data_IF_671708414080
#
_entry.id   IF_671708414080
#
_cell.length_a   1.000
_cell.length_b   1.000
_cell.length_c   1.000
_cell.angle_alpha   90.00
_cell.angle_beta   90.00
_cell.angle_gamma   90.00
#
_symmetry.space_group_name_H-M   'P 1'
#
loop_
_entity.id
_entity.type
_entity.pdbx_description
1 polymer ?
#
# COMPACT_ATOMS: atom_id res chain seq x y z
N UNK A 1 -10.76 10.80 -13.53
CA UNK A 1 -9.65 11.70 -12.21
C UNK A 1 -10.69 11.94 -11.06
N UNK A 2 -11.85 12.95 -11.18
CA UNK A 2 -12.54 13.20 -10.04
C UNK A 2 -12.76 11.70 -8.58
N UNK A 3 -13.35 10.40 -9.57
CA UNK A 3 -13.27 9.86 -8.25
C UNK A 3 -12.39 8.99 -8.26
N UNK A 4 -11.09 8.90 -8.84
CA UNK A 4 -10.23 8.31 -8.22
C UNK A 4 -9.28 9.30 -6.81
N UNK A 5 -10.01 10.74 -7.54
CA UNK A 5 -8.95 11.71 -6.27
C UNK A 5 -9.81 11.47 -4.68
N UNK A 6 -11.24 11.58 -5.05
CA UNK A 6 -12.15 10.96 -4.24
C UNK A 6 -11.78 9.86 -3.22
N UNK A 7 -11.89 8.55 -3.93
CA UNK A 7 -11.14 7.45 -3.38
C UNK A 7 -9.69 7.79 -2.74
N UNK A 8 -8.95 8.52 -2.97
CA UNK A 8 -7.82 8.66 -2.37
C UNK A 8 -7.92 9.90 -1.44
N UNK A 9 -8.42 10.43 -1.25
CA UNK A 9 -8.97 11.24 -0.20
C UNK A 9 -9.90 10.66 1.04
N UNK A 10 -10.56 9.39 0.65
CA UNK A 10 -10.80 8.32 1.86
C UNK A 10 -12.97 8.51 1.47
N UNK A 11 -13.01 9.14 0.42
CA UNK A 11 -14.18 9.12 0.20
C UNK A 11 -15.21 7.48 0.06
N UNK A 12 -16.30 7.02 -0.26
CA UNK A 12 -16.82 6.34 0.17
C UNK A 12 -17.39 6.30 -1.95
N UNK A 13 -17.08 6.06 -2.67
CA UNK A 13 -17.31 5.44 -4.28
C UNK A 13 -18.69 4.74 -4.76
N UNK A 14 -19.19 5.37 -5.70
CA UNK A 14 -21.20 4.53 -5.67
C UNK A 14 -20.65 3.39 -6.15
N UNK A 15 -21.77 2.35 -5.57
CA UNK A 15 -21.91 0.68 -5.52
C UNK A 15 -20.76 -0.01 -6.92
N UNK A 16 -21.57 0.96 -8.08
CA UNK A 16 -20.67 0.66 -9.63
C UNK A 16 -19.38 0.38 -9.44
N UNK A 17 -18.80 1.19 -8.69
CA UNK A 17 -17.31 1.19 -8.55
C UNK A 17 -16.92 0.50 -7.88
N UNK A 18 -17.50 -0.45 -7.10
CA UNK A 18 -17.46 -1.54 -6.13
C UNK A 18 -16.10 -2.52 -6.26
N UNK A 19 -16.74 -3.39 -7.49
CA UNK A 19 -15.68 -4.32 -8.37
C UNK A 19 -14.41 -3.63 -8.64
N UNK A 20 -13.97 -2.10 -8.88
CA UNK A 20 -12.77 -1.52 -8.85
C UNK A 20 -12.44 -1.66 -7.72
N UNK A 21 -12.77 -1.18 -6.53
CA UNK A 21 -12.41 -1.10 -4.98
C UNK A 21 -11.76 -2.04 -4.85
N UNK A 22 -12.69 -3.48 -5.04
CA UNK A 22 -12.50 -4.74 -4.59
C UNK A 22 -11.07 -5.01 -5.38
N UNK A 23 -11.14 -4.96 -6.61
CA UNK A 23 -9.79 -4.93 -7.60
C UNK A 23 -8.40 -4.08 -7.00
N UNK A 24 -8.92 -2.60 -6.80
CA UNK A 24 -7.33 -1.97 -5.96
C UNK A 24 -7.49 -2.59 -4.76
N UNK A 25 -7.86 -3.06 -3.81
CA UNK A 25 -7.47 -3.44 -2.39
C UNK A 25 -6.81 -5.17 -2.03
N UNK A 26 -7.47 -6.03 -3.36
CA UNK A 26 -7.35 -7.49 -3.54
C UNK A 26 -6.63 -7.97 -4.55
N UNK A 27 -6.59 -7.35 -5.47
CA UNK A 27 -6.31 -7.67 -6.39
C UNK A 27 -4.82 -7.95 -7.01
N UNK A 28 -4.34 -8.03 -8.01
CA UNK A 28 -2.50 -8.75 -8.34
C UNK A 28 -1.78 -7.36 -8.07
N UNK A 29 -0.93 -6.88 -7.22
CA UNK A 29 -0.38 -5.95 -7.30
C UNK A 29 -0.61 -4.67 -6.44
N UNK A 30 -2.09 -5.23 -5.53
CA UNK A 30 -2.35 -4.48 -4.35
C UNK A 30 -1.21 -3.79 -3.07
N UNK A 31 -0.37 -4.16 -2.45
CA UNK A 31 0.67 -3.85 -2.04
C UNK A 31 1.44 -2.85 -2.53
N UNK A 32 1.71 -2.94 -3.62
CA UNK A 32 2.57 -1.74 -4.42
C UNK A 32 1.66 -0.40 -4.51
N UNK A 33 0.63 -0.78 -5.10
CA UNK A 33 -0.31 0.46 -4.91
C UNK A 33 -0.39 1.09 -3.44
N UNK A 34 -0.94 0.26 -2.92
CA UNK A 34 -0.80 0.47 -1.35
C UNK A 34 0.54 1.48 -0.88
N UNK A 35 1.59 0.38 -1.08
CA UNK A 35 2.86 1.38 -0.47
C UNK A 35 3.08 2.75 -1.72
N UNK A 36 3.27 2.70 -2.88
CA UNK A 36 3.13 4.36 -3.67
C UNK A 36 2.24 5.43 -3.19
N UNK A 37 1.05 4.79 -2.79
CA UNK A 37 -0.05 5.63 -2.45
C UNK A 37 -0.03 6.23 -1.27
N UNK A 38 1.09 5.81 -0.30
CA UNK A 38 1.12 6.02 1.31
C UNK A 38 2.74 6.24 1.30
N UNK A 39 3.89 6.41 0.45
CA UNK A 39 5.00 6.54 0.17
C UNK A 39 5.13 7.57 -0.51
N UNK A 40 4.51 7.58 -1.96
CA UNK A 40 4.59 8.73 -2.22
C UNK A 40 4.32 9.99 -2.43
N UNK A 41 3.44 10.47 -1.60
CA UNK A 41 3.28 11.85 -0.92
C UNK A 41 4.69 12.13 -0.17
N UNK A 42 5.53 11.40 0.26
CA UNK A 42 6.19 11.64 1.60
C UNK A 42 7.53 11.89 1.24
N UNK A 43 7.97 11.44 -0.42
CA UNK A 43 8.98 11.23 -0.75
C UNK A 43 9.37 12.90 -1.31
N UNK A 44 8.67 14.17 -1.48
CA UNK A 44 9.10 15.16 -1.65
C UNK A 44 9.56 16.12 -0.19
N UNK A 45 9.10 15.49 0.64
CA UNK A 45 9.68 15.84 2.43
C UNK A 45 10.91 15.66 2.26
N UNK A 46 11.50 14.20 2.17
CA UNK A 46 13.09 13.85 1.69
C UNK A 46 13.79 14.60 0.77
N UNK A 47 13.25 15.53 -0.09
CA UNK A 47 13.85 16.60 -0.78
C UNK A 47 14.33 17.52 0.14
N UNK A 48 13.23 17.84 1.17
CA UNK A 48 13.75 19.31 1.91
C UNK A 48 14.58 18.87 3.01
N UNK A 49 14.90 17.81 3.08
CA UNK A 49 16.16 17.51 4.41
C UNK A 49 17.40 17.67 2.59
N UNK A 50 17.54 17.21 1.65
CA UNK A 50 18.41 17.17 1.05
C UNK A 50 18.92 19.02 0.67
N UNK A 51 17.88 19.82 1.16
CA UNK A 51 18.21 21.33 0.64
C UNK A 51 18.85 21.92 2.08
N UNK A 52 19.04 21.19 3.05
CA UNK A 52 19.74 22.03 4.24
C UNK A 52 21.53 21.66 4.19
N UNK A 53 22.18 22.70 4.71
CA UNK A 53 23.51 22.79 4.58
C UNK A 53 24.14 21.59 5.69
N UNK A 54 25.01 20.38 5.12
CA UNK A 54 25.78 19.57 5.77
C UNK A 54 26.12 18.50 5.12
N UNK A 55 26.59 17.71 5.38
CA UNK A 55 27.04 16.55 4.98
C UNK A 55 26.38 15.64 4.54
N UNK A 56 26.50 14.75 3.12
CA UNK A 56 25.91 14.15 2.54
C UNK A 56 25.51 12.77 3.76
N UNK A 57 26.31 12.61 4.31
CA UNK A 57 25.93 10.90 5.22
C UNK A 57 25.27 11.20 5.81
N UNK A 58 25.17 12.23 6.45
CA UNK A 58 24.35 12.94 7.76
C UNK A 58 23.06 12.59 7.16
N UNK A 59 22.66 13.63 6.32
CA UNK A 59 21.38 14.10 5.38
C UNK A 59 20.47 12.38 4.81
N UNK A 60 21.50 11.73 4.35
CA UNK A 60 21.22 10.28 4.05
C UNK A 60 20.65 9.31 5.55
N UNK A 61 22.04 9.14 6.59
CA UNK A 61 21.15 8.96 7.58
C UNK A 61 19.45 9.02 8.13
N UNK A 62 19.45 10.48 7.69
CA UNK A 62 18.38 11.00 8.63
C UNK A 62 17.16 10.56 7.90
N UNK A 63 17.37 10.98 6.57
CA UNK A 63 16.26 9.82 5.73
C UNK A 63 16.32 8.43 5.63
N UNK A 64 17.04 7.86 6.01
CA UNK A 64 17.18 6.36 6.17
C UNK A 64 16.25 6.04 7.40
N UNK A 65 16.60 6.54 8.57
CA UNK A 65 15.98 6.58 9.71
C UNK A 65 14.95 7.09 9.96
N UNK A 66 14.11 7.78 8.73
CA UNK A 66 12.57 8.10 8.66
C UNK A 66 11.71 7.45 7.92
N UNK A 67 12.45 6.50 6.55
CA UNK A 67 11.71 5.83 5.78
C UNK A 67 11.61 4.46 6.37
N UNK A 68 12.39 3.59 6.92
CA UNK A 68 12.80 2.14 7.48
C UNK A 68 11.46 2.19 8.70
N UNK A 69 11.40 2.72 9.76
CA UNK A 69 10.14 2.72 10.56
C UNK A 69 8.61 3.34 9.64
N UNK A 70 8.28 4.46 9.15
CA UNK A 70 7.82 4.65 7.81
C UNK A 70 6.78 3.16 7.48
N UNK A 71 7.91 2.66 6.36
CA UNK A 71 7.90 1.61 5.55
C UNK A 71 7.23 0.43 6.21
N UNK A 72 8.19 -0.29 7.47
CA UNK A 72 7.47 -1.18 8.56
C UNK A 72 5.93 -1.03 8.30
N UNK A 73 5.82 0.12 9.26
CA UNK A 73 4.40 0.66 10.04
C UNK A 73 3.37 0.87 8.57
N UNK A 74 3.34 0.76 7.51
CA UNK A 74 2.46 1.26 6.44
C UNK A 74 2.83 -0.51 6.02
N UNK A 75 3.56 -1.00 5.55
CA UNK A 75 3.33 -2.67 5.30
C UNK A 75 2.33 -3.18 7.02
N UNK A 76 2.55 -3.25 8.26
CA UNK A 76 2.25 -3.76 8.81
C UNK A 76 0.14 -3.37 9.22
N UNK A 77 0.10 -1.85 9.00
CA UNK A 77 -0.96 -1.30 8.75
C UNK A 77 -1.65 -1.63 7.37
N UNK A 78 -1.19 -2.59 6.23
CA UNK A 78 -1.70 -2.92 4.88
C UNK A 78 -3.18 -3.21 5.14
N UNK A 79 -3.11 -4.39 6.55
CA UNK A 79 -4.23 -5.27 6.58
C UNK A 79 -5.30 -4.59 6.86
N UNK A 80 -5.11 -3.96 8.13
CA UNK A 80 -6.44 -3.26 8.59
C UNK A 80 -6.70 -2.00 7.80
N UNK A 81 -6.22 -1.10 7.10
CA UNK A 81 -6.53 0.08 5.98
C UNK A 81 -7.24 -0.85 4.86
N UNK A 82 -6.64 -2.09 4.55
CA UNK A 82 -7.69 -2.92 3.03
C UNK A 82 -8.88 -3.29 3.56
N UNK A 83 -9.09 -3.52 5.09
CA UNK A 83 -10.21 -4.36 5.78
C UNK A 83 -11.00 -2.94 6.40
N UNK A 84 -10.27 -2.26 7.11
CA UNK A 84 -11.41 -0.78 6.89
C UNK A 84 -11.94 -0.46 5.89
N UNK A 85 -11.25 0.02 4.55
CA UNK A 85 -11.43 -0.23 2.92
C UNK A 85 -13.02 -0.54 2.80
N UNK A 86 -12.83 -1.92 2.73
CA UNK A 86 -13.87 -2.71 2.18
C UNK A 86 -15.23 -2.39 3.18
N UNK A 87 -14.87 -2.50 4.66
CA UNK A 87 -16.21 -1.95 5.47
C UNK A 87 -16.62 -0.47 5.55
N UNK A 88 -15.54 0.39 4.42
CA UNK A 88 -16.46 1.37 4.26
C UNK A 88 -17.63 1.64 3.18
N UNK A 89 -16.77 0.53 2.11
CA UNK A 89 -17.60 0.27 0.88
C UNK A 89 -18.82 -0.71 0.97
N UNK A 90 -19.17 -1.03 2.50
CA UNK A 90 -20.31 -1.96 2.58
C UNK A 90 -19.79 -3.51 2.16
N UNK A 91 -18.45 -3.83 1.80
CA UNK A 91 -18.42 -4.68 1.16
C UNK A 91 -17.69 -6.03 1.93
N UNK A 92 -17.49 -7.08 1.50
CA UNK A 92 -17.36 -8.22 3.28
C UNK A 92 -15.66 -7.83 3.49
N UNK A 93 -15.58 -7.80 4.47
CA UNK A 93 -14.09 -7.57 5.31
C UNK A 93 -13.11 -8.82 4.75
N UNK A 94 -13.63 -9.90 5.08
CA UNK A 94 -12.59 -11.03 4.67
C UNK A 94 -12.71 -11.35 3.35
N UNK A 95 -13.23 -10.21 2.14
CA UNK A 95 -11.88 -9.78 1.19
C UNK A 95 -10.46 -10.05 1.07
N UNK A 96 -10.16 -9.24 2.68
CA UNK A 96 -8.91 -8.61 2.62
C UNK A 96 -7.97 -9.95 3.02
N UNK A 97 -8.57 -11.06 3.42
CA UNK A 97 -7.93 -12.31 3.65
C UNK A 97 -7.45 -13.24 2.66
N UNK A 98 -8.16 -13.18 1.49
CA UNK A 98 -7.73 -13.91 0.13
C UNK A 98 -6.77 -13.20 -0.16
N UNK A 99 -6.49 -12.13 0.03
CA UNK A 99 -4.91 -11.59 -0.45
C UNK A 99 -3.91 -11.70 -0.13
N UNK A 100 -3.97 -12.11 1.31
CA UNK A 100 -3.23 -13.21 2.22
C UNK A 100 -2.46 -14.15 1.82
N UNK A 101 -3.04 -15.26 1.22
CA UNK A 101 -2.78 -16.34 0.25
C UNK A 101 -2.05 -16.00 -1.31
N UNK A 102 -2.16 -14.67 -1.76
CA UNK A 102 -2.15 -14.49 -3.26
C UNK A 102 -1.32 -14.17 -4.29
N UNK A 103 0.35 -13.85 -3.96
CA UNK A 103 1.60 -14.20 -4.59
C UNK A 103 2.91 -14.96 -3.90
N UNK A 104 3.07 -14.23 -3.01
CA UNK A 104 4.13 -15.34 -2.22
C UNK A 104 3.68 -16.48 -2.05
N UNK A 105 2.53 -16.65 -1.31
CA UNK A 105 2.44 -18.46 -1.05
C UNK A 105 2.38 -19.31 -2.93
N UNK A 106 1.61 -18.26 -3.87
CA UNK A 106 1.54 -18.92 -5.19
C UNK A 106 2.67 -19.57 -5.54
N UNK A 107 3.72 -18.31 -5.33
CA UNK A 107 5.39 -18.39 -5.72
C UNK A 107 5.89 -19.33 -5.03
N UNK A 108 5.47 -19.55 -3.83
CA UNK A 108 6.44 -20.24 -2.57
C UNK A 108 5.61 -21.86 -3.12
N UNK A 109 4.33 -21.81 -3.40
CA UNK A 109 3.45 -22.92 -3.94
C UNK A 109 4.20 -24.00 -5.28
N UNK A 110 4.41 -22.80 -5.92
CA UNK A 110 5.25 -22.88 -7.29
C UNK A 110 6.13 -23.60 -6.95
N UNK A 111 7.06 -23.11 -6.43
CA UNK A 111 8.82 -23.09 -6.43
C UNK A 111 8.04 -24.94 -5.67
N UNK A 112 7.69 -25.04 -4.45
CA UNK A 112 7.78 -26.42 -3.91
C UNK A 112 6.97 -27.25 -4.48
N UNK A 113 5.92 -27.12 -4.99
CA UNK A 113 5.46 -28.51 -5.91
C UNK A 113 5.16 -28.30 -7.32
N UNK A 114 5.76 -26.95 -8.24
CA UNK A 114 5.93 -26.94 -9.72
C UNK A 114 6.56 -27.76 -10.67
N UNK A 115 7.34 -28.65 -9.77
CA UNK A 115 7.93 -29.52 -10.67
C UNK A 115 7.84 -31.09 -10.96
N UNK A 116 6.09 -30.96 -11.95
CA UNK A 116 5.63 -32.12 -12.09
C UNK A 116 5.16 -32.25 -13.60
#
# INVERSE_FOLDING_TARGET
MRQRIAYDLGRELPGELHEWVIHDLVGHGAMERYLVRFLGPVIPFFALVLLFPGPMALKLGLIVMMIVPLVIFTVALSYVWRRFRLVQHGLNPELADRAKFSEHDREMYELHYGHR
#
